data_IF_302382378954
#
_entry.id   IF_302382378954
#
_cell.length_a   1.000
_cell.length_b   1.000
_cell.length_c   1.000
_cell.angle_alpha   90.00
_cell.angle_beta   90.00
_cell.angle_gamma   90.00
#
_symmetry.space_group_name_H-M   'P 1'
#
loop_
_entity.id
_entity.type
_entity.pdbx_description
1 polymer ?
#
# COMPACT_ATOMS: atom_id res chain seq x y z
N UNK A 1 -11.10 12.06 -1.14
CA UNK A 1 -9.70 11.91 0.11
C UNK A 1 -9.06 10.55 -1.09
N UNK A 2 -8.09 10.58 -0.99
CA UNK A 2 -7.08 9.35 -1.52
C UNK A 2 -6.19 8.81 -0.45
N UNK A 3 -6.31 7.51 0.28
CA UNK A 3 -5.18 6.90 1.33
C UNK A 3 -4.15 5.86 0.99
N UNK A 4 -3.10 5.92 0.01
CA UNK A 4 -2.49 5.56 0.25
C UNK A 4 -1.42 4.60 1.07
N UNK A 5 -1.86 2.89 1.01
CA UNK A 5 -1.16 2.18 2.35
C UNK A 5 -0.24 1.35 1.87
N UNK A 6 0.79 1.39 2.24
CA UNK A 6 1.87 0.87 1.45
C UNK A 6 2.40 -0.36 2.61
N UNK A 7 2.71 -1.65 2.14
CA UNK A 7 2.96 -2.66 3.46
C UNK A 7 4.08 -3.52 2.27
N UNK A 8 4.96 -3.75 3.42
CA UNK A 8 5.93 -5.23 2.80
C UNK A 8 6.74 -6.03 3.69
N UNK A 9 6.20 -5.77 4.84
CA UNK A 9 6.46 -6.85 6.24
C UNK A 9 5.43 -7.34 6.75
N UNK A 10 5.65 -8.58 7.15
CA UNK A 10 4.29 -9.58 8.14
C UNK A 10 3.65 -8.25 9.45
N UNK A 11 4.69 -7.84 10.23
CA UNK A 11 4.20 -7.02 11.13
C UNK A 11 3.17 -5.94 10.44
N UNK A 12 3.54 -5.21 9.32
CA UNK A 12 2.80 -4.41 9.03
C UNK A 12 1.37 -4.47 8.38
N UNK A 13 1.00 -5.71 7.96
CA UNK A 13 -0.30 -6.55 7.91
C UNK A 13 -1.02 -6.24 8.88
N UNK A 14 -0.58 -6.77 9.73
CA UNK A 14 -1.51 -6.58 11.16
C UNK A 14 -2.03 -5.01 11.18
N UNK A 15 -0.81 -4.29 11.46
CA UNK A 15 -1.14 -2.37 11.74
C UNK A 15 -2.07 -2.25 10.08
N UNK A 16 -1.83 -2.38 9.53
CA UNK A 16 -2.32 -2.18 8.00
C UNK A 16 -4.15 -2.85 8.72
N UNK A 17 -4.46 -3.94 8.60
CA UNK A 17 -5.74 -4.13 8.87
C UNK A 17 -6.42 -3.53 10.18
N UNK A 18 -5.46 -3.04 11.10
CA UNK A 18 -6.61 -2.54 11.96
C UNK A 18 -6.76 -0.59 11.73
N UNK A 19 -6.12 -0.40 10.70
CA UNK A 19 -6.36 0.95 10.03
C UNK A 19 -7.35 0.95 9.04
N UNK A 20 -6.88 -0.31 7.95
CA UNK A 20 -8.14 -0.52 6.68
C UNK A 20 -9.91 -0.64 7.56
N UNK A 21 -9.95 -1.37 8.77
CA UNK A 21 -10.95 -1.17 9.33
C UNK A 21 -11.74 -0.36 9.69
N UNK A 22 -10.67 0.54 10.31
CA UNK A 22 -10.72 1.85 10.52
C UNK A 22 -11.35 2.74 9.92
N UNK A 23 -11.05 2.85 8.47
CA UNK A 23 -11.06 3.81 7.25
C UNK A 23 -12.64 3.29 6.96
N UNK A 24 -12.73 1.87 6.65
CA UNK A 24 -14.24 1.66 6.27
C UNK A 24 -15.28 1.73 7.33
N UNK A 25 -14.75 1.82 8.67
CA UNK A 25 -16.01 2.17 9.89
C UNK A 25 -16.21 3.68 10.15
N UNK A 26 -15.36 4.69 9.04
CA UNK A 26 -15.80 6.06 8.70
C UNK A 26 -15.68 6.28 7.10
N UNK A 27 -16.58 5.37 6.77
CA UNK A 27 -16.64 5.36 4.97
C UNK A 27 -17.62 5.82 4.39
N UNK A 28 -18.39 6.72 5.45
CA UNK A 28 -19.42 8.03 5.12
C UNK A 28 -18.89 9.07 4.51
N UNK A 29 -17.79 9.23 5.44
CA UNK A 29 -16.80 10.07 4.49
C UNK A 29 -15.77 9.64 3.54
N UNK A 30 -15.95 10.65 2.55
CA UNK A 30 -15.39 10.15 1.00
C UNK A 30 -13.77 10.02 1.01
N UNK A 31 -13.73 9.03 2.02
CA UNK A 31 -11.97 7.93 1.89
C UNK A 31 -12.33 7.16 1.37
N UNK A 32 -11.14 7.18 0.31
CA UNK A 32 -10.81 5.71 -0.53
C UNK A 32 -9.28 5.40 -0.21
N UNK A 33 -9.40 4.05 0.56
CA UNK A 33 -7.98 3.29 0.93
C UNK A 33 -7.87 2.74 -0.35
N UNK A 34 -6.21 2.92 -0.85
CA UNK A 34 -5.68 1.51 -1.77
C UNK A 34 -4.45 1.54 -1.09
N UNK A 35 -4.10 0.00 -0.89
CA UNK A 35 -3.33 -0.68 -0.76
C UNK A 35 -2.41 -1.17 -1.48
N UNK A 36 -0.98 -1.20 -1.23
CA UNK A 36 0.17 -1.60 -1.99
C UNK A 36 1.16 -2.85 -1.52
N UNK A 37 1.47 -3.89 -2.05
CA UNK A 37 1.98 -4.67 -1.27
C UNK A 37 3.60 -4.52 -1.80
N UNK A 38 5.08 -4.38 -1.26
CA UNK A 38 6.42 -4.17 -1.99
C UNK A 38 6.65 -5.18 -2.69
N UNK A 39 5.96 -6.53 -1.77
CA UNK A 39 6.87 -7.63 -2.27
C UNK A 39 8.07 -8.40 -1.59
N UNK A 40 8.50 -7.89 -0.98
CA UNK A 40 9.62 -7.90 -0.41
C UNK A 40 10.02 -9.14 0.83
N UNK A 41 8.36 -9.67 1.03
CA UNK A 41 8.56 -11.23 2.03
C UNK A 41 8.35 -12.50 0.98
N UNK A 42 9.42 -13.37 0.75
CA UNK A 42 8.88 -14.67 -0.24
C UNK A 42 8.18 -15.29 0.77
N UNK A 43 6.80 -15.54 0.50
CA UNK A 43 5.98 -16.48 0.39
C UNK A 43 4.32 -16.09 0.16
N UNK A 44 4.18 -16.03 -1.17
CA UNK A 44 2.73 -15.54 -1.86
C UNK A 44 1.73 -16.48 -1.15
N UNK A 45 1.67 -17.43 -1.34
CA UNK A 45 1.27 -18.65 0.00
C UNK A 45 0.99 -18.33 1.52
N UNK A 46 1.73 -17.72 1.78
CA UNK A 46 2.03 -17.15 3.45
C UNK A 46 1.13 -15.88 3.59
N UNK A 47 1.17 -14.70 2.24
CA UNK A 47 0.74 -13.52 2.61
C UNK A 47 -0.62 -13.89 2.46
N UNK A 48 -1.20 -14.57 2.01
CA UNK A 48 -2.61 -14.75 1.36
C UNK A 48 -3.47 -15.19 2.83
N UNK A 49 -3.04 -16.57 3.71
CA UNK A 49 -3.77 -16.22 4.54
C UNK A 49 -3.54 -15.90 5.70
N UNK A 50 -2.49 -14.91 5.98
CA UNK A 50 -2.76 -13.22 6.49
C UNK A 50 -3.57 -12.51 5.97
N UNK A 51 -3.75 -12.48 4.91
CA UNK A 51 -4.87 -11.36 3.81
C UNK A 51 -6.17 -11.95 4.56
N UNK A 52 -6.52 -13.40 4.23
CA UNK A 52 -7.58 -13.86 5.07
C UNK A 52 -8.15 -14.04 6.01
N UNK A 53 -7.09 -14.44 7.03
CA UNK A 53 -7.43 -14.74 8.21
C UNK A 53 -7.65 -13.37 9.19
N UNK A 54 -7.29 -12.16 9.12
CA UNK A 54 -7.20 -11.30 8.76
C UNK A 54 -8.34 -10.13 8.66
N UNK A 55 -9.06 -10.83 7.58
CA UNK A 55 -10.20 -9.94 7.08
C UNK A 55 -9.39 -8.67 6.52
N UNK A 56 -8.48 -8.75 5.76
CA UNK A 56 -7.70 -7.75 5.26
C UNK A 56 -7.97 -7.81 3.87
N UNK A 57 -8.22 -6.04 3.51
CA UNK A 57 -8.34 -6.48 2.15
C UNK A 57 -7.28 -6.92 1.00
N UNK A 58 -7.61 -7.11 0.09
CA UNK A 58 -6.10 -7.78 -0.96
C UNK A 58 -5.82 -6.58 -1.45
N UNK A 59 -4.52 -6.26 -1.83
CA UNK A 59 -3.89 -5.40 -1.91
C UNK A 59 -4.08 -5.01 -3.93
N UNK A 60 -4.44 -4.11 -4.02
CA UNK A 60 -5.05 -3.08 -5.17
C UNK A 60 -3.59 -3.12 -6.60
N UNK A 61 -2.20 -3.41 -5.54
CA UNK A 61 -1.12 -3.30 -6.18
C UNK A 61 0.16 -4.20 -5.90
N UNK A 62 0.76 -5.39 -6.52
CA UNK A 62 1.57 -5.88 -5.92
C UNK A 62 3.19 -5.68 -6.47
N UNK A 63 3.95 -4.72 -6.15
CA UNK A 63 5.44 -4.45 -6.58
C UNK A 63 6.23 -5.18 -6.85
N UNK A 64 6.57 -6.43 -6.31
CA UNK A 64 7.42 -8.17 -6.44
C UNK A 64 9.03 -7.27 -6.31
N UNK A 65 8.78 -6.57 -5.57
CA UNK A 65 10.23 -5.90 -5.10
C UNK A 65 10.78 -7.00 -4.25
N UNK A 66 11.97 -7.38 -4.93
CA UNK A 66 13.22 -8.15 -3.72
C UNK A 66 14.41 -8.39 -3.99
N UNK A 67 14.90 -8.91 -3.75
CA UNK A 67 16.67 -9.30 -3.76
C UNK A 67 17.78 -7.98 -3.83
N UNK A 68 18.79 -8.01 -4.27
CA UNK A 68 19.86 -6.51 -4.00
C UNK A 68 20.36 -6.01 -2.20
N UNK A 69 20.98 -5.51 -2.52
CA UNK A 69 21.15 -4.68 -1.48
C UNK A 69 20.31 -3.49 -0.47
N UNK A 70 20.17 -3.01 0.15
CA UNK A 70 18.89 -2.59 0.96
C UNK A 70 18.79 -1.19 0.44
N UNK A 71 19.85 -0.60 -0.25
CA UNK A 71 20.44 0.53 -1.22
C UNK A 71 19.30 0.28 -2.75
N UNK A 72 19.98 -0.25 -3.27
CA UNK A 72 18.39 -1.33 -4.59
C UNK A 72 17.22 -1.14 -4.20
N UNK A 73 16.98 -1.73 -2.97
CA UNK A 73 15.49 -2.33 -2.80
C UNK A 73 14.80 -0.77 -2.48
N UNK A 74 15.72 -0.26 -1.76
CA UNK A 74 15.36 1.21 -1.43
C UNK A 74 15.15 2.24 -2.93
N UNK A 75 15.89 2.43 -3.49
CA UNK A 75 15.58 2.66 -4.97
C UNK A 75 14.52 2.34 -5.62
N UNK A 76 14.89 1.20 -6.14
CA UNK A 76 13.18 0.36 -6.58
C UNK A 76 12.22 0.74 -5.59
N UNK A 77 11.92 0.87 -4.61
CA UNK A 77 10.84 0.65 -3.94
C UNK A 77 10.24 2.30 -3.96
N UNK A 78 11.03 3.29 -4.06
CA UNK A 78 10.99 4.86 -4.70
C UNK A 78 10.04 5.15 -5.86
N UNK A 79 10.95 4.21 -7.28
CA UNK A 79 10.28 4.39 -8.30
C UNK A 79 9.05 3.74 -8.65
N UNK A 80 8.76 2.50 -7.97
CA UNK A 80 7.57 1.87 -8.24
C UNK A 80 6.51 2.51 -7.31
N UNK A 81 6.74 3.12 -6.50
CA UNK A 81 5.60 3.63 -5.52
C UNK A 81 5.27 4.82 -6.30
N UNK A 82 5.86 5.58 -6.77
CA UNK A 82 5.93 7.01 -7.87
C UNK A 82 4.81 6.60 -8.94
N UNK A 83 5.10 5.39 -9.45
CA UNK A 83 4.26 5.27 -11.03
C UNK A 83 2.88 4.57 -10.00
N UNK A 84 2.72 3.67 -9.09
CA UNK A 84 1.43 3.90 -8.86
C UNK A 84 0.87 5.46 -8.29
N UNK A 85 1.54 5.91 -7.53
CA UNK A 85 0.82 7.53 -7.09
C UNK A 85 0.70 8.31 -8.47
N UNK A 86 0.88 8.47 -9.74
CA UNK A 86 0.92 9.01 -10.62
C UNK A 86 -0.36 8.34 -11.53
N UNK A 87 -0.52 6.87 -11.35
CA UNK A 87 -1.49 5.92 -11.80
C UNK A 87 -2.93 6.07 -11.32
N UNK A 88 -2.44 6.36 -9.66
CA UNK A 88 -3.82 6.65 -8.94
C UNK A 88 -4.13 8.23 -8.85
N UNK A 89 -3.09 9.25 -8.93
CA UNK A 89 -3.81 10.26 -9.42
C UNK A 89 -4.20 10.81 -10.54
N UNK A 90 -3.63 10.06 -11.41
CA UNK A 90 -4.40 10.24 -12.93
C UNK A 90 -5.98 10.50 -12.55
N UNK A 91 -6.34 11.77 -12.84
CA UNK A 91 -7.74 11.70 -12.88
C UNK A 91 -8.62 11.35 -13.77
N UNK A 92 -9.69 10.46 -14.13
CA UNK A 92 -10.77 10.45 -14.86
C UNK A 92 -10.96 11.91 -15.51
N UNK A 93 -9.76 12.10 -16.66
CA UNK A 93 -10.39 13.09 -17.25
C UNK A 93 -10.07 15.03 -17.08
N UNK A 94 -10.27 15.71 -17.91
CA UNK A 94 -9.76 16.74 -17.36
C UNK A 94 -11.11 17.77 -16.79
N UNK A 95 -10.21 18.50 -15.26
CA UNK A 95 -11.52 18.89 -14.76
C UNK A 95 -11.24 18.65 -13.11
N UNK A 96 -10.50 17.75 -12.58
CA UNK A 96 -11.14 18.02 -10.95
C UNK A 96 -9.71 18.76 -10.15
N UNK A 97 -9.79 19.14 -9.45
CA UNK A 97 -8.70 20.00 -7.91
C UNK A 97 -8.18 19.05 -7.75
N UNK A 98 -7.06 19.14 -7.33
CA UNK A 98 -5.77 18.78 -6.81
C UNK A 98 -6.37 17.61 -5.50
N UNK A 99 -6.20 16.04 -6.09
CA UNK A 99 -6.16 15.38 -5.21
C UNK A 99 -5.29 15.33 -4.10
N UNK A 100 -6.03 15.34 -2.89
CA UNK A 100 -5.28 15.50 -1.62
C UNK A 100 -4.50 14.07 -1.64
N UNK A 101 -3.50 13.54 -1.78
CA UNK A 101 -3.22 12.22 -1.56
C UNK A 101 -2.69 11.66 0.37
N UNK A 102 -2.98 11.83 0.87
CA UNK A 102 -1.67 11.30 2.18
C UNK A 102 -1.90 9.74 2.27
N UNK A 103 -0.12 9.95 1.80
CA UNK A 103 0.78 8.62 2.05
C UNK A 103 0.59 8.29 4.24
N UNK A 104 -0.46 6.97 4.14
CA UNK A 104 -0.02 6.49 5.35
C UNK A 104 0.26 5.24 5.75
N UNK A 105 1.89 5.24 5.28
CA UNK A 105 2.66 4.15 5.54
C UNK A 105 4.14 4.72 5.81
N UNK A 106 4.34 3.55 7.27
CA UNK A 106 5.70 4.22 7.50
C UNK A 106 6.54 3.15 7.24
N UNK A 107 7.71 3.37 5.91
CA UNK A 107 8.71 2.86 5.85
C UNK A 107 9.31 1.89 6.52
N UNK A 108 9.07 0.81 6.77
CA UNK A 108 10.43 -0.33 8.17
C UNK A 108 10.96 -0.60 6.57
N UNK A 109 12.11 0.50 6.50
CA UNK A 109 13.70 0.23 5.90
C UNK A 109 13.96 -0.64 7.42
N UNK A 110 13.28 -1.48 7.93
CA UNK A 110 14.18 -2.54 8.90
C UNK A 110 14.67 -3.75 8.49
N UNK A 111 15.99 -4.19 8.31
CA UNK A 111 16.86 -5.28 8.13
C UNK A 111 15.93 -6.60 9.09
#
# INVERSE_FOLDING_TARGET
MKILTIVGARPQFIKAATVSRAIEEYSDSHIQEILVHTGQHYDVNMSDVFFTEMQIPSPQYHLGIGGGSHGAMTGHMLAKIEQVMVKVSLPCQAGCPSTNFKMVTKFAIYS
#
